data_IF_942645526422
#
_entry.id   IF_942645526422
#
_cell.length_a   1.000
_cell.length_b   1.000
_cell.length_c   1.000
_cell.angle_alpha   90.00
_cell.angle_beta   90.00
_cell.angle_gamma   90.00
#
_symmetry.space_group_name_H-M   'P 1'
#
loop_
_entity.id
_entity.type
_entity.pdbx_description
1 polymer ?
#
# COMPACT_ATOMS: atom_id res chain seq x y z
N UNK A 1 39.93 -7.93 4.28
CA UNK A 1 38.97 -8.53 3.13
C UNK A 1 37.71 -8.68 3.67
N UNK A 2 36.45 -7.98 3.00
CA UNK A 2 34.95 -8.50 3.35
C UNK A 2 34.30 -9.81 2.29
N UNK A 3 35.49 -11.18 2.92
CA UNK A 3 35.08 -12.11 2.22
C UNK A 3 36.24 -12.64 1.19
N UNK A 4 36.26 -14.04 1.00
CA UNK A 4 37.05 -14.39 -0.14
C UNK A 4 36.20 -14.90 -1.48
N UNK A 5 35.26 -15.36 -1.34
CA UNK A 5 33.93 -15.18 -2.52
C UNK A 5 32.90 -13.96 -2.70
N UNK A 6 31.84 -14.20 -3.80
CA UNK A 6 30.61 -13.18 -3.30
C UNK A 6 29.85 -13.49 -2.57
N UNK A 7 29.69 -15.05 -2.08
CA UNK A 7 28.36 -15.13 -1.24
C UNK A 7 29.13 -14.81 0.12
N UNK A 8 30.64 -14.77 0.25
CA UNK A 8 30.71 -14.56 1.71
C UNK A 8 30.75 -12.78 1.91
N UNK A 9 30.71 -11.91 0.65
CA UNK A 9 30.62 -10.71 0.54
C UNK A 9 29.45 -10.34 1.14
N UNK A 10 28.32 -11.13 0.49
CA UNK A 10 26.71 -11.08 0.43
C UNK A 10 25.81 -11.38 2.11
N UNK A 11 26.87 -12.35 2.66
CA UNK A 11 26.45 -12.96 3.76
C UNK A 11 27.22 -11.96 5.15
N UNK A 12 28.82 -11.35 4.67
CA UNK A 12 28.84 -10.26 5.81
C UNK A 12 27.90 -8.86 5.06
N UNK A 13 27.99 -8.42 4.38
CA UNK A 13 26.75 -6.98 3.99
C UNK A 13 25.21 -7.50 4.51
N UNK A 14 24.70 -9.15 4.43
CA UNK A 14 23.13 -8.99 5.20
C UNK A 14 23.68 -9.34 6.61
N UNK A 15 24.69 -9.14 7.19
CA UNK A 15 25.12 -8.92 9.13
C UNK A 15 25.00 -7.58 9.33
N UNK A 16 25.18 -6.75 8.68
CA UNK A 16 25.04 -5.31 8.36
C UNK A 16 23.73 -5.03 8.21
N UNK A 17 23.40 -4.96 7.26
CA UNK A 17 22.16 -4.27 7.00
C UNK A 17 20.58 -5.34 7.35
N UNK A 18 21.23 -6.18 7.36
CA UNK A 18 19.62 -7.04 8.07
C UNK A 18 19.45 -8.20 6.88
N UNK A 19 18.78 -9.70 7.40
CA UNK A 19 18.06 -10.78 6.72
C UNK A 19 17.01 -10.62 6.13
N UNK A 20 16.79 -11.09 4.79
CA UNK A 20 15.53 -10.46 4.62
C UNK A 20 14.59 -12.16 5.51
N UNK A 21 13.46 -11.41 5.36
CA UNK A 21 12.53 -12.53 6.11
C UNK A 21 11.86 -13.54 5.01
N UNK A 22 11.77 -15.08 5.38
CA UNK A 22 11.38 -15.76 4.54
C UNK A 22 10.00 -15.75 4.27
N UNK A 23 9.36 -15.35 3.40
CA UNK A 23 8.00 -14.62 3.18
C UNK A 23 6.86 -16.23 3.02
N UNK A 24 5.98 -16.06 2.95
CA UNK A 24 4.90 -17.40 2.99
C UNK A 24 4.71 -18.16 1.84
N UNK A 25 4.53 -19.05 2.09
CA UNK A 25 4.93 -20.11 1.00
C UNK A 25 4.07 -20.02 -0.06
N UNK A 26 2.67 -18.96 0.07
CA UNK A 26 1.39 -18.52 -0.89
C UNK A 26 2.02 -17.64 -1.93
N UNK A 27 3.12 -16.52 -1.74
CA UNK A 27 3.46 -15.79 -2.38
C UNK A 27 4.58 -16.25 -3.70
N UNK A 28 4.72 -17.78 -3.19
CA UNK A 28 5.45 -18.54 -4.39
C UNK A 28 4.59 -18.60 -5.45
N UNK A 29 3.25 -18.94 -5.03
CA UNK A 29 2.54 -18.87 -5.93
C UNK A 29 2.00 -18.16 -7.21
N UNK A 30 0.88 -18.30 -8.05
CA UNK A 30 0.60 -17.48 -9.16
C UNK A 30 -0.30 -16.50 -8.61
N UNK A 31 -0.59 -15.23 -8.55
CA UNK A 31 -0.72 -13.80 -7.99
C UNK A 31 -1.43 -12.87 -9.23
N UNK A 32 -2.64 -12.55 -9.59
CA UNK A 32 -2.74 -11.73 -10.77
C UNK A 32 -3.17 -10.35 -10.22
N UNK A 33 -3.01 -9.84 -11.33
CA UNK A 33 -3.00 -8.07 -10.82
C UNK A 33 -3.65 -7.10 -12.34
N UNK A 34 -4.61 -6.42 -12.07
CA UNK A 34 -5.22 -5.61 -12.88
C UNK A 34 -4.89 -3.97 -12.35
N UNK A 35 -5.06 -3.28 -13.21
CA UNK A 35 -4.98 -1.80 -12.76
C UNK A 35 -5.98 -0.96 -13.69
N UNK A 36 -7.32 -1.36 -12.70
CA UNK A 36 -7.88 -2.15 -11.80
C UNK A 36 -9.03 -3.41 -12.13
N UNK A 37 -9.22 -4.26 -10.91
CA UNK A 37 -10.92 -4.27 -11.07
C UNK A 37 -11.61 -3.43 -10.57
N UNK A 38 -13.04 -3.55 -11.73
CA UNK A 38 -13.84 -2.26 -11.68
C UNK A 38 -14.76 -3.18 -10.20
N UNK A 39 -15.02 -4.04 -9.89
CA UNK A 39 -16.18 -4.81 -9.04
C UNK A 39 -15.53 -6.67 -8.84
N UNK A 40 -16.56 -6.86 -7.80
CA UNK A 40 -16.29 -8.56 -7.62
C UNK A 40 -16.98 -9.19 -8.54
N UNK A 41 -17.46 -9.06 -9.43
CA UNK A 41 -17.75 -9.75 -10.95
C UNK A 41 -16.65 -10.19 -11.66
N UNK A 42 -16.01 -8.63 -11.86
CA UNK A 42 -14.93 -8.77 -13.46
C UNK A 42 -14.04 -9.37 -12.34
N UNK A 43 -13.26 -9.31 -11.19
CA UNK A 43 -12.90 -10.31 -10.10
C UNK A 43 -13.25 -11.64 -10.18
N UNK A 44 -14.48 -12.33 -10.04
CA UNK A 44 -14.67 -13.71 -10.01
C UNK A 44 -14.53 -14.00 -11.61
N UNK A 45 -14.45 -13.12 -12.95
CA UNK A 45 -14.55 -13.82 -14.00
C UNK A 45 -13.27 -14.06 -14.64
N UNK A 46 -11.88 -13.03 -13.63
CA UNK A 46 -10.54 -13.14 -13.47
C UNK A 46 -10.51 -14.78 -13.68
N UNK A 47 -11.15 -14.89 -12.19
CA UNK A 47 -10.44 -16.08 -11.44
C UNK A 47 -11.24 -17.42 -11.97
N UNK A 48 -12.30 -17.04 -12.53
CA UNK A 48 -13.18 -18.74 -13.19
C UNK A 48 -12.61 -18.85 -14.25
N UNK A 49 -12.16 -17.59 -14.88
CA UNK A 49 -11.44 -18.24 -16.45
C UNK A 49 -10.30 -18.66 -16.00
N UNK A 50 -9.19 -18.40 -14.99
CA UNK A 50 -7.92 -18.86 -15.12
C UNK A 50 -8.54 -20.70 -14.51
N UNK A 51 -9.40 -20.68 -13.48
CA UNK A 51 -9.61 -22.10 -13.29
C UNK A 51 -9.97 -22.39 -14.09
N UNK A 52 -10.89 -22.23 -15.22
CA UNK A 52 -11.34 -23.38 -16.04
C UNK A 52 -10.19 -23.59 -17.33
N UNK A 53 -8.86 -22.57 -17.41
CA UNK A 53 -8.03 -23.02 -18.17
C UNK A 53 -7.01 -23.75 -17.75
N UNK A 54 -7.17 -24.21 -16.20
CA UNK A 54 -6.05 -25.28 -15.89
C UNK A 54 -5.54 -24.46 -15.20
N UNK A 55 -5.08 -22.91 -15.02
CA UNK A 55 -4.69 -22.24 -14.06
C UNK A 55 -4.61 -22.64 -12.44
N UNK A 56 -3.34 -22.98 -12.12
CA UNK A 56 -3.68 -22.39 -10.43
C UNK A 56 -3.70 -21.46 -10.50
N UNK A 57 -4.42 -20.68 -9.26
CA UNK A 57 -4.33 -19.41 -9.24
C UNK A 57 -4.11 -19.40 -6.99
N UNK A 58 -2.93 -18.55 -6.28
CA UNK A 58 -3.40 -18.32 -5.01
C UNK A 58 -3.14 -17.72 -4.84
N UNK A 59 -3.47 -16.36 -5.43
CA UNK A 59 -3.65 -14.95 -5.00
C UNK A 59 -4.37 -14.18 -6.27
N UNK A 60 -4.85 -12.91 -5.78
CA UNK A 60 -5.11 -11.71 -6.31
C UNK A 60 -5.21 -10.33 -5.76
N UNK A 61 -4.62 -9.15 -6.90
CA UNK A 61 -4.13 -8.14 -5.90
C UNK A 61 -5.38 -6.66 -6.40
N UNK A 62 -5.58 -6.14 -5.81
CA UNK A 62 -6.35 -4.92 -5.82
C UNK A 62 -6.19 -3.85 -6.28
N UNK A 63 -6.00 -3.19 -7.56
CA UNK A 63 -5.68 -1.70 -7.63
C UNK A 63 -6.32 -0.90 -6.57
N UNK A 64 -6.43 0.59 -7.38
CA UNK A 64 -7.28 1.39 -6.19
C UNK A 64 -8.13 1.89 -6.42
N UNK A 65 -9.00 1.18 -7.16
CA UNK A 65 -10.58 1.07 -7.36
C UNK A 65 -11.10 0.52 -5.89
N UNK A 66 -10.68 -0.57 -5.31
CA UNK A 66 -10.99 -0.88 -4.05
C UNK A 66 -11.47 0.15 -2.93
N UNK A 67 -10.93 1.55 -2.97
CA UNK A 67 -11.20 2.66 -1.93
C UNK A 67 -11.89 3.74 -3.13
N UNK A 68 -12.57 3.26 -3.99
CA UNK A 68 -13.05 4.40 -5.01
C UNK A 68 -12.46 4.84 -5.96
N UNK A 69 -11.00 4.56 -6.34
CA UNK A 69 -10.32 4.86 -7.35
C UNK A 69 -9.74 6.26 -7.52
N UNK A 70 -9.31 7.06 -8.19
CA UNK A 70 -8.48 8.35 -8.48
C UNK A 70 -8.79 9.57 -8.83
N UNK A 71 -9.03 10.76 -8.90
CA UNK A 71 -9.20 11.45 -9.71
C UNK A 71 -8.15 12.39 -10.06
N UNK A 72 -7.69 12.81 -11.29
CA UNK A 72 -6.81 13.35 -12.12
C UNK A 72 -6.79 14.80 -11.10
N UNK A 73 -5.39 15.58 -10.91
CA UNK A 73 -5.94 17.30 -10.50
C UNK A 73 -6.84 17.46 -9.48
N UNK A 74 -7.49 16.65 -8.92
CA UNK A 74 -8.51 17.17 -7.70
C UNK A 74 -8.33 17.03 -6.38
N UNK A 75 -8.74 17.43 -5.46
CA UNK A 75 -8.33 17.52 -3.83
C UNK A 75 -9.89 16.45 -3.50
N UNK A 76 -10.38 16.11 -4.50
CA UNK A 76 -11.75 15.22 -4.07
C UNK A 76 -11.25 13.44 -4.91
N UNK A 77 -10.36 13.02 -4.63
CA UNK A 77 -9.85 11.75 -5.05
C UNK A 77 -9.98 10.42 -3.79
N UNK A 78 -9.93 9.85 -3.89
CA UNK A 78 -10.07 9.16 -3.38
C UNK A 78 -9.15 8.15 -2.43
N UNK A 79 -7.70 8.36 -3.44
CA UNK A 79 -6.03 8.24 -2.51
C UNK A 79 -6.77 8.37 -1.20
N UNK A 80 -5.82 7.55 -0.18
CA UNK A 80 -6.14 7.61 1.23
C UNK A 80 -6.98 7.21 1.90
N UNK A 81 -7.97 7.18 1.24
CA UNK A 81 -9.14 7.22 2.26
C UNK A 81 -9.03 5.33 2.57
N UNK A 82 -8.24 4.47 2.27
CA UNK A 82 -8.52 2.95 2.67
C UNK A 82 -9.35 2.49 3.84
N UNK A 83 -10.85 2.58 3.04
CA UNK A 83 -12.08 2.15 3.31
C UNK A 83 -12.94 1.37 1.76
N UNK A 84 -13.30 0.45 2.08
CA UNK A 84 -13.97 0.00 1.02
C UNK A 84 -14.73 0.66 0.12
N UNK A 85 -14.96 0.87 -0.96
CA UNK A 85 -16.12 1.05 -2.23
C UNK A 85 -17.31 0.48 -2.13
N UNK A 86 -18.13 0.06 -0.96
CA UNK A 86 -19.21 -1.03 -0.79
C UNK A 86 -20.18 -0.96 -2.61
N UNK A 87 -20.01 0.31 -2.83
CA UNK A 87 -20.64 0.46 -4.23
C UNK A 87 -20.42 -0.79 -5.61
N UNK A 88 -19.20 -0.82 -5.42
CA UNK A 88 -18.64 -1.71 -6.14
C UNK A 88 -18.14 -3.33 -5.54
N UNK A 89 -17.93 -2.92 -4.37
CA UNK A 89 -17.24 -4.41 -3.41
C UNK A 89 -17.94 -4.37 -2.43
N UNK A 90 -18.96 -4.75 -2.43
CA UNK A 90 -20.17 -4.99 -1.37
C UNK A 90 -19.98 -6.44 -1.01
N UNK A 91 -20.22 -6.35 0.83
CA UNK A 91 -19.86 -7.62 1.62
C UNK A 91 -18.48 -7.56 1.21
N UNK A 92 -17.75 -7.08 1.43
CA UNK A 92 -15.80 -7.37 1.13
C UNK A 92 -15.48 -8.50 2.37
N UNK A 93 -16.11 -8.31 3.86
CA UNK A 93 -15.83 -9.28 4.64
C UNK A 93 -16.10 -10.61 4.36
N UNK A 94 -17.47 -11.18 3.64
CA UNK A 94 -17.77 -12.44 3.17
C UNK A 94 -17.14 -12.67 1.54
N UNK A 95 -16.66 -11.58 0.83
CA UNK A 95 -15.80 -12.12 -0.21
C UNK A 95 -14.92 -12.53 0.39
N UNK A 96 -13.99 -11.99 0.99
CA UNK A 96 -12.38 -12.28 1.25
C UNK A 96 -12.85 -13.47 2.14
N UNK A 97 -14.05 -13.67 2.73
CA UNK A 97 -13.99 -15.17 3.10
C UNK A 97 -14.56 -15.92 2.48
N UNK A 98 -14.90 -16.23 1.41
CA UNK A 98 -15.01 -16.93 0.17
C UNK A 98 -13.96 -17.49 -0.63
N UNK A 99 -12.62 -16.11 -0.98
CA UNK A 99 -11.85 -16.34 -1.72
C UNK A 99 -10.82 -17.31 -1.11
N UNK A 100 -10.66 -17.31 0.79
CA UNK A 100 -9.97 -17.58 1.82
C UNK A 100 -10.20 -19.54 1.33
N UNK A 101 -11.72 -19.63 1.31
CA UNK A 101 -11.91 -21.18 1.34
C UNK A 101 -11.44 -21.83 0.08
N UNK A 102 -11.53 -21.01 -1.15
CA UNK A 102 -10.95 -21.47 -2.44
C UNK A 102 -9.49 -21.45 -2.12
N UNK A 103 -9.09 -21.28 -1.29
CA UNK A 103 -7.22 -20.89 -0.68
C UNK A 103 -6.79 -19.90 -1.89
N UNK A 104 -7.44 -18.45 -2.11
CA UNK A 104 -7.09 -17.67 -3.07
C UNK A 104 -6.78 -16.57 -1.85
N UNK A 105 -5.86 -16.36 -2.01
CA UNK A 105 -5.01 -14.74 -1.06
C UNK A 105 -6.02 -13.68 -1.73
N UNK A 106 -5.80 -12.56 -0.88
CA UNK A 106 -6.33 -11.37 -1.25
C UNK A 106 -5.38 -9.77 -0.66
N UNK A 107 -4.63 -9.54 -1.91
CA UNK A 107 -4.31 -8.44 -1.56
C UNK A 107 -4.68 -6.94 -2.36
N UNK A 108 -4.50 -6.09 -1.33
CA UNK A 108 -5.23 -4.29 -1.55
C UNK A 108 -3.77 -3.70 -2.18
N UNK A 109 -3.74 -2.87 -2.88
CA UNK A 109 -2.86 -1.22 -3.02
C UNK A 109 -3.22 -0.35 -1.67
N UNK A 110 -2.41 -0.09 -0.95
CA UNK A 110 -2.18 0.99 -0.26
C UNK A 110 -0.66 1.96 -0.41
N UNK A 111 -1.36 3.29 -0.38
CA UNK A 111 -0.27 4.45 -0.55
C UNK A 111 0.09 5.51 0.41
N UNK A 112 1.27 6.10 0.32
CA UNK A 112 1.43 6.79 1.51
C UNK A 112 0.94 8.20 1.21
N UNK A 113 0.18 8.66 0.08
CA UNK A 113 -0.40 9.61 -0.51
C UNK A 113 -2.00 9.83 0.44
N UNK A 114 -2.68 10.92 0.52
CA UNK A 114 -3.91 11.15 1.04
C UNK A 114 -4.55 12.53 0.47
N UNK A 115 -5.76 12.73 -0.22
CA UNK A 115 -6.37 13.65 -0.95
C UNK A 115 -6.64 14.27 -0.14
N UNK A 116 -6.45 15.90 -0.26
CA UNK A 116 -7.04 17.16 0.57
C UNK A 116 -8.13 16.78 0.60
N UNK A 117 -9.00 16.48 0.08
CA UNK A 117 -10.72 16.56 0.48
C UNK A 117 -11.24 15.82 1.48
N UNK A 118 -10.34 14.31 2.00
CA UNK A 118 -10.82 13.45 2.19
C UNK A 118 -11.06 14.12 3.89
N UNK A 119 -11.71 13.88 4.56
CA UNK A 119 -12.15 13.97 6.19
C UNK A 119 -10.83 13.39 6.92
N UNK A 120 -10.17 11.78 6.60
CA UNK A 120 -8.88 11.50 6.69
C UNK A 120 -8.04 12.63 6.73
N UNK A 121 -7.66 13.25 5.85
CA UNK A 121 -6.37 13.95 5.82
C UNK A 121 -6.54 15.08 6.69
N UNK A 122 -8.12 15.39 6.76
CA UNK A 122 -7.97 16.64 7.99
C UNK A 122 -7.52 16.05 9.19
N UNK A 123 -8.03 14.94 9.70
CA UNK A 123 -7.63 14.48 11.00
C UNK A 123 -5.99 14.05 11.25
N UNK A 124 -5.69 13.59 9.94
CA UNK A 124 -3.88 13.54 10.02
C UNK A 124 -3.43 14.80 10.62
N UNK A 125 -3.56 15.53 9.89
CA UNK A 125 -3.13 17.62 9.58
C UNK A 125 -3.50 17.43 11.07
N UNK A 126 -4.68 17.53 11.58
CA UNK A 126 -4.68 18.16 12.79
C UNK A 126 -3.89 17.34 14.09
N UNK A 127 -3.64 15.98 13.71
CA UNK A 127 -3.03 15.29 14.61
C UNK A 127 -1.36 15.66 14.43
N UNK A 128 -1.15 16.43 13.64
CA UNK A 128 0.34 16.66 12.82
C UNK A 128 0.99 15.31 12.44
N UNK A 129 -0.02 14.83 11.82
CA UNK A 129 0.92 13.11 11.31
C UNK A 129 1.27 13.36 9.76
N UNK A 130 0.86 14.30 8.87
CA UNK A 130 1.38 14.77 7.61
C UNK A 130 2.45 15.02 7.87
N UNK A 131 4.05 14.98 6.60
CA UNK A 131 4.67 15.71 6.19
C UNK A 131 5.18 17.20 6.55
N UNK A 132 5.24 17.95 6.96
CA UNK A 132 5.44 19.07 7.00
C UNK A 132 6.73 20.10 6.10
N UNK A 133 6.68 21.16 6.15
CA UNK A 133 7.40 22.35 5.59
C UNK A 133 8.30 22.78 6.66
N UNK A 134 9.47 23.07 6.49
CA UNK A 134 10.12 24.03 7.42
C UNK A 134 9.14 25.02 8.23
N UNK A 135 8.24 25.66 7.59
CA UNK A 135 7.51 26.33 8.09
C UNK A 135 6.50 25.64 9.33
N UNK A 136 6.10 24.49 9.25
CA UNK A 136 5.38 23.84 10.15
C UNK A 136 3.97 23.30 9.62
N UNK A 137 3.77 23.68 8.30
CA UNK A 137 2.77 23.53 7.50
C UNK A 137 2.75 21.86 7.00
N UNK A 138 1.82 21.43 7.10
CA UNK A 138 1.38 20.15 5.78
C UNK A 138 2.10 20.85 4.49
N UNK A 139 3.23 19.46 3.68
CA UNK A 139 3.01 19.86 2.50
C UNK A 139 1.97 19.67 1.67
N UNK A 140 1.33 20.43 0.54
CA UNK A 140 0.50 20.51 0.04
C UNK A 140 0.97 19.74 -1.65
N UNK A 141 0.92 18.60 -1.96
CA UNK A 141 0.73 18.14 -2.89
C UNK A 141 0.37 18.32 -4.23
N UNK A 142 0.42 19.01 -5.11
CA UNK A 142 -0.49 19.60 -6.50
C UNK A 142 0.57 19.68 -7.45
N UNK A 143 2.08 18.93 -7.83
CA UNK A 143 2.79 18.56 -8.93
C UNK A 143 2.30 17.26 -8.85
N UNK A 144 2.61 16.82 -10.46
CA UNK A 144 1.43 15.59 -11.15
C UNK A 144 0.64 14.94 -10.60
N UNK A 145 -0.57 15.42 -10.51
CA UNK A 145 -1.56 15.08 -9.64
C UNK A 145 -2.38 14.52 -10.10
N UNK A 146 -1.82 13.35 -10.75
CA UNK A 146 -2.40 12.00 -11.11
C UNK A 146 -3.15 11.37 -10.28
N UNK A 147 -3.06 11.58 -9.37
CA UNK A 147 -3.95 11.04 -8.09
C UNK A 147 -5.05 11.54 -7.46
N UNK A 148 -4.54 13.35 -7.97
CA UNK A 148 -5.58 14.24 -7.15
C UNK A 148 -3.88 14.94 -6.37
N UNK A 149 -4.47 15.63 -5.80
CA UNK A 149 -4.05 16.79 -4.71
C UNK A 149 -4.22 16.59 -3.40
N UNK A 150 -2.98 16.38 -2.44
CA UNK A 150 -2.91 16.06 -1.25
C UNK A 150 -1.78 16.63 -0.03
N UNK A 151 -1.51 15.36 0.79
CA UNK A 151 -0.62 15.63 1.06
C UNK A 151 -0.01 14.11 1.69
N UNK A 152 1.14 13.86 2.21
CA UNK A 152 1.91 12.32 2.37
C UNK A 152 2.03 11.94 3.69
N UNK A 153 1.66 10.85 4.61
CA UNK A 153 1.91 10.32 5.94
C UNK A 153 3.44 10.19 6.06
N UNK A 154 3.38 11.26 7.34
CA UNK A 154 4.47 11.23 7.78
C UNK A 154 5.27 9.99 8.78
N UNK A 155 5.87 8.75 8.12
CA UNK A 155 6.49 7.93 8.91
C UNK A 155 8.01 7.72 9.56
N UNK A 156 8.23 9.15 9.95
CA UNK A 156 9.37 9.34 10.95
C UNK A 156 9.12 8.79 12.09
N UNK A 157 7.65 9.00 12.52
CA UNK A 157 7.23 8.61 13.77
C UNK A 157 6.88 7.14 14.26
N UNK A 158 7.28 6.99 15.51
CA UNK A 158 6.55 5.23 15.95
C UNK A 158 4.94 5.40 16.03
N UNK A 159 4.54 6.49 16.74
CA UNK A 159 3.36 6.83 16.95
C UNK A 159 2.25 6.87 16.00
N UNK A 160 3.15 7.35 15.13
CA UNK A 160 1.81 8.10 13.64
C UNK A 160 1.61 6.16 12.77
N UNK A 161 2.65 5.38 12.97
CA UNK A 161 2.13 3.81 12.93
C UNK A 161 1.05 3.32 13.24
N UNK A 162 0.95 3.21 14.36
CA UNK A 162 0.06 2.62 15.22
C UNK A 162 -1.48 3.27 14.79
N UNK A 163 -1.61 4.29 14.51
CA UNK A 163 -2.85 4.74 13.95
C UNK A 163 -3.45 4.32 12.52
N UNK A 164 -2.56 4.58 11.65
CA UNK A 164 -2.95 3.89 10.01
C UNK A 164 -2.89 2.89 10.37
N UNK A 165 -2.26 1.94 11.23
CA UNK A 165 -3.21 0.69 11.44
C UNK A 165 -4.75 0.35 12.01
N UNK A 166 -5.37 1.49 12.97
CA UNK A 166 -6.11 1.41 13.26
C UNK A 166 -7.60 1.68 12.02
N UNK A 167 -6.73 2.55 10.87
CA UNK A 167 -7.38 2.48 9.82
C UNK A 167 -7.49 1.43 9.13
N UNK A 168 -6.83 1.01 8.79
CA UNK A 168 -6.62 -0.29 7.73
C UNK A 168 -7.31 -1.57 8.64
N UNK A 169 -7.09 -1.62 10.15
CA UNK A 169 -7.86 -3.05 11.04
C UNK A 169 -9.51 -3.37 10.37
N UNK A 170 -10.55 -2.37 10.09
CA UNK A 170 -11.47 -2.33 10.17
C UNK A 170 -11.85 -3.09 8.45
N UNK A 171 -10.83 -2.36 7.42
CA UNK A 171 -10.97 -2.55 6.22
C UNK A 171 -10.29 -3.94 6.01
N UNK A 172 -9.44 -4.75 6.56
CA UNK A 172 -9.00 -5.76 6.18
C UNK A 172 -9.15 -6.80 6.74
N UNK A 173 -10.37 -6.60 7.77
CA UNK A 173 -11.60 -7.89 8.72
C UNK A 173 -10.53 -9.06 8.63
N UNK A 174 -10.08 -9.04 9.84
CA UNK A 174 -8.75 -10.18 10.35
C UNK A 174 -8.60 -11.84 9.48
N UNK A 175 -9.67 -11.92 8.70
CA UNK A 175 -9.97 -13.52 8.37
C UNK A 175 -9.93 -13.33 6.90
N UNK A 176 -8.45 -13.55 6.27
CA UNK A 176 -8.07 -14.24 4.56
C UNK A 176 -7.53 -13.04 3.82
N UNK A 177 -7.29 -12.02 4.38
CA UNK A 177 -6.08 -10.85 3.83
C UNK A 177 -5.19 -11.21 4.10
N UNK A 178 -4.16 -11.49 2.80
CA UNK A 178 -2.80 -12.12 3.15
C UNK A 178 -1.55 -10.78 2.57
N UNK A 179 -1.70 -9.54 3.00
CA UNK A 179 -1.20 -8.85 2.91
C UNK A 179 -1.74 -7.63 2.00
N UNK A 180 -0.55 -6.65 1.78
CA UNK A 180 -0.87 -5.51 1.35
C UNK A 180 0.14 -5.08 0.20
N UNK A 181 -0.34 -4.89 -1.13
CA UNK A 181 0.64 -4.12 -1.74
C UNK A 181 1.28 -2.94 -2.02
N UNK A 182 2.27 -2.46 -1.65
CA UNK A 182 2.73 -0.94 -1.54
C UNK A 182 2.96 -0.31 -3.00
N UNK A 183 2.02 0.34 -3.05
CA UNK A 183 2.19 1.54 -4.30
C UNK A 183 2.97 2.62 -4.27
N UNK A 184 3.23 3.55 -4.91
CA UNK A 184 4.13 4.74 -5.02
C UNK A 184 4.99 5.42 -3.48
N UNK A 185 5.76 4.31 -3.13
CA UNK A 185 6.73 5.45 -2.33
C UNK A 185 8.16 5.65 -3.15
N UNK A 186 7.89 6.32 -4.18
CA UNK A 186 8.80 7.05 -5.08
C UNK A 186 7.90 8.68 -5.59
N UNK A 187 8.69 9.28 -4.90
CA UNK A 187 7.63 10.93 -4.55
C UNK A 187 7.73 11.71 -5.82
N UNK A 188 6.77 11.64 -6.50
CA UNK A 188 6.63 12.58 -7.84
C UNK A 188 6.78 13.50 -7.26
N UNK A 189 7.28 14.54 -6.64
CA UNK A 189 6.82 15.94 -6.24
C UNK A 189 8.08 17.04 -5.55
N UNK A 190 8.81 16.07 -4.63
CA UNK A 190 9.65 17.07 -4.10
C UNK A 190 10.58 17.49 -4.26
N UNK A 191 11.12 18.83 -4.46
CA UNK A 191 11.97 19.99 -4.49
C UNK A 191 13.39 19.16 -4.25
N UNK A 192 14.38 19.28 -5.28
CA UNK A 192 15.68 18.63 -5.37
C UNK A 192 16.83 19.38 -4.54
N UNK A 193 16.23 20.55 -4.16
CA UNK A 193 17.42 21.11 -3.02
C UNK A 193 17.46 21.00 -1.58
N UNK A 194 16.53 20.27 -1.02
CA UNK A 194 16.39 20.51 0.82
C UNK A 194 16.58 19.50 1.34
N UNK A 195 17.80 18.16 1.21
CA UNK A 195 18.59 17.41 1.65
C UNK A 195 17.22 16.35 2.14
N UNK A 196 16.77 15.87 0.88
CA UNK A 196 15.30 14.78 1.13
C UNK A 196 15.52 13.37 0.53
N UNK A 197 16.76 13.47 -0.11
CA UNK A 197 16.88 12.17 -0.62
C UNK A 197 17.04 10.67 0.14
N UNK A 198 17.76 11.54 1.15
CA UNK A 198 17.92 10.09 2.50
C UNK A 198 16.75 10.29 2.88
N UNK A 199 15.98 11.11 3.64
CA UNK A 199 15.10 11.08 4.42
C UNK A 199 13.39 10.36 3.31
N UNK A 200 13.77 10.96 1.69
CA UNK A 200 13.27 10.07 1.20
C UNK A 200 13.03 8.34 0.72
N UNK A 201 14.05 7.82 0.47
CA UNK A 201 14.27 6.13 0.56
C UNK A 201 14.20 5.62 2.08
N UNK A 202 14.47 6.33 3.17
CA UNK A 202 13.95 5.82 4.39
C UNK A 202 12.64 5.51 4.61
N UNK A 203 11.75 6.74 4.03
CA UNK A 203 10.43 6.41 4.18
C UNK A 203 9.85 5.56 3.58
N UNK A 204 10.48 5.05 2.74
CA UNK A 204 9.56 3.86 1.82
C UNK A 204 10.05 2.46 2.29
N UNK A 205 11.37 2.95 3.40
CA UNK A 205 11.67 2.15 4.39
C UNK A 205 10.88 1.56 5.56
N UNK A 206 10.55 2.84 5.88
CA UNK A 206 9.60 2.84 7.18
C UNK A 206 8.12 2.55 6.96
N UNK A 207 8.05 3.03 5.73
CA UNK A 207 6.02 2.29 5.09
C UNK A 207 6.05 1.22 4.92
N UNK A 208 6.88 0.49 4.43
CA UNK A 208 7.21 -1.20 4.33
C UNK A 208 7.42 -1.79 5.60
N UNK A 209 8.38 -1.42 6.77
CA UNK A 209 8.53 -2.00 7.93
C UNK A 209 7.49 -1.56 8.55
N UNK A 210 6.26 -0.77 8.56
CA UNK A 210 5.52 -0.28 9.45
C UNK A 210 3.96 -1.00 9.24
N UNK A 211 3.79 -2.04 8.43
CA UNK A 211 3.30 -3.01 7.73
C UNK A 211 3.26 -4.39 8.07
N UNK A 212 4.82 -4.59 8.98
CA UNK A 212 5.10 -5.89 9.08
C UNK A 212 5.46 -6.32 10.82
N UNK A 213 4.39 -4.76 11.21
CA UNK A 213 5.05 -4.80 13.29
C UNK A 213 3.83 -4.11 13.43
#
# INVERSE_FOLDING_TARGET
RVGESLADLRRGYMQLVGKPLIPNRKLFGLWVSEFGYDDWAELDGVSQSLQKNGFPLDGMVMDLQWFGGIRDNSEDSSMGKLTWDESHFPDPAGKIKALAKQHIGLMLIEESYISRGLPEHKALQDKGFLVKQPDGKPVYLAKKPWWGKGGMIDWSKPRRRCLLARYQTPAVGGHGYSGALDGFGRTDGFCGGCGLPRFHAWQNHAFGFAQFV
#
